data_IF_735788878946
#
_entry.id   IF_735788878946
#
_cell.length_a   1.000
_cell.length_b   1.000
_cell.length_c   1.000
_cell.angle_alpha   90.00
_cell.angle_beta   90.00
_cell.angle_gamma   90.00
#
_symmetry.space_group_name_H-M   'P 1'
#
loop_
_entity.id
_entity.type
_entity.pdbx_description
1 polymer ?
#
# COMPACT_ATOMS: atom_id res chain seq x y z
N UNK A 1 22.33 33.27 -2.04
CA UNK A 1 21.76 32.21 -1.11
C UNK A 1 20.13 31.58 -1.10
N UNK A 2 19.51 32.29 -2.35
CA UNK A 2 18.43 31.36 -2.51
C UNK A 2 18.16 30.74 -3.97
N UNK A 3 19.25 30.70 -4.56
CA UNK A 3 19.35 29.35 -5.71
C UNK A 3 19.84 27.75 -5.08
N UNK A 4 20.48 27.55 -3.93
CA UNK A 4 20.97 26.45 -3.56
C UNK A 4 19.75 25.68 -2.89
N UNK A 5 19.02 26.39 -2.13
CA UNK A 5 17.59 25.93 -1.62
C UNK A 5 16.88 25.07 -2.74
N UNK A 6 17.19 25.92 -4.01
CA UNK A 6 15.94 25.04 -4.82
C UNK A 6 16.37 24.44 -5.72
N UNK A 7 17.51 23.93 -5.64
CA UNK A 7 18.00 22.32 -5.69
C UNK A 7 18.40 21.79 -5.15
N UNK A 8 18.61 22.06 -3.91
CA UNK A 8 18.11 21.00 -2.66
C UNK A 8 16.97 20.80 -2.69
N UNK A 9 15.36 21.15 -2.70
CA UNK A 9 14.31 20.68 -2.71
C UNK A 9 14.04 20.11 -3.79
N UNK A 10 14.62 20.35 -5.61
CA UNK A 10 14.45 18.93 -6.45
C UNK A 10 15.09 17.63 -6.23
N UNK A 11 16.72 18.11 -5.46
CA UNK A 11 17.54 16.58 -5.43
C UNK A 11 16.36 15.33 -3.94
N UNK A 12 15.74 16.25 -3.34
CA UNK A 12 15.42 15.98 -1.77
C UNK A 12 13.93 15.15 -2.63
N UNK A 13 13.26 15.21 -3.33
CA UNK A 13 11.81 15.22 -4.15
C UNK A 13 12.31 13.49 -5.57
N UNK A 14 13.53 14.22 -5.53
CA UNK A 14 14.35 12.79 -6.50
C UNK A 14 14.67 11.39 -5.49
N UNK A 15 14.69 11.58 -4.23
CA UNK A 15 15.84 10.48 -3.63
C UNK A 15 14.03 9.86 -3.29
N UNK A 16 13.00 10.48 -3.16
CA UNK A 16 11.72 9.40 -2.92
C UNK A 16 11.48 8.23 -4.11
N UNK A 17 12.25 8.66 -5.07
CA UNK A 17 11.89 6.99 -6.06
C UNK A 17 12.98 6.23 -5.74
N UNK A 18 13.50 6.19 -4.73
CA UNK A 18 14.54 5.11 -4.91
C UNK A 18 14.28 4.09 -3.94
N UNK A 19 13.50 3.91 -3.30
CA UNK A 19 13.08 2.97 -2.45
C UNK A 19 12.79 1.56 -3.30
N UNK A 20 13.83 0.88 -3.58
CA UNK A 20 13.99 -0.10 -4.08
C UNK A 20 13.80 -1.41 -3.24
N UNK A 21 13.88 -0.88 -2.34
CA UNK A 21 13.32 -2.17 -1.19
C UNK A 21 11.58 -2.10 -1.29
N UNK A 22 11.33 -3.46 -1.39
CA UNK A 22 9.41 -3.01 -0.99
C UNK A 22 9.61 -3.47 0.47
N UNK A 23 9.13 -2.29 1.21
CA UNK A 23 9.21 -2.55 2.49
C UNK A 23 7.88 -3.48 2.75
N UNK A 24 7.44 -4.31 3.71
CA UNK A 24 6.97 -4.71 3.95
C UNK A 24 5.31 -4.42 4.34
N UNK A 25 5.79 -3.03 4.47
CA UNK A 25 4.37 -1.97 4.57
C UNK A 25 3.48 -2.35 3.29
N UNK A 26 4.43 -1.96 1.70
CA UNK A 26 4.24 -1.89 0.63
C UNK A 26 3.56 -3.51 0.04
N UNK A 27 4.65 -4.44 0.57
CA UNK A 27 3.92 -5.87 0.42
C UNK A 27 2.27 -5.98 0.81
N UNK A 28 2.38 -5.30 1.94
CA UNK A 28 0.58 -6.00 2.55
C UNK A 28 0.09 -4.94 1.60
N UNK A 29 0.18 -3.49 1.40
CA UNK A 29 -0.49 -2.44 0.50
C UNK A 29 -1.28 -3.27 -0.99
N UNK A 30 0.19 -4.04 -1.39
CA UNK A 30 -0.24 -4.78 -2.72
C UNK A 30 -0.82 -5.79 -2.79
N UNK A 31 -0.84 -6.71 -1.89
CA UNK A 31 -1.54 -7.74 -1.63
C UNK A 31 -3.09 -7.07 -1.14
N UNK A 32 -3.56 -6.19 -0.62
CA UNK A 32 -4.74 -5.78 -0.52
C UNK A 32 -5.35 -5.43 -1.66
N UNK A 33 -4.62 -4.39 -2.47
CA UNK A 33 -5.36 -3.85 -3.64
C UNK A 33 -5.22 -5.30 -4.77
N UNK A 34 -4.63 -5.69 -4.93
CA UNK A 34 -4.61 -7.15 -5.73
C UNK A 34 -6.22 -8.23 -4.80
N UNK A 35 -6.55 -8.03 -4.01
CA UNK A 35 -7.59 -8.98 -3.57
C UNK A 35 -8.63 -7.73 -4.16
N UNK A 36 -9.00 -6.71 -3.79
CA UNK A 36 -10.06 -5.49 -3.77
C UNK A 36 -10.14 -5.92 -5.48
N UNK A 37 -8.94 -5.53 -6.14
CA UNK A 37 -9.11 -5.49 -7.48
C UNK A 37 -9.91 -6.82 -7.87
N UNK A 38 -9.20 -7.91 -7.56
CA UNK A 38 -10.00 -9.24 -8.12
C UNK A 38 -11.46 -8.90 -7.45
N UNK A 39 -12.15 -9.08 -6.50
CA UNK A 39 -12.91 -8.95 -5.44
C UNK A 39 -14.15 -7.95 -6.93
N UNK A 40 -13.71 -6.55 -7.10
CA UNK A 40 -14.52 -5.67 -7.66
C UNK A 40 -14.67 -6.11 -9.08
N UNK A 41 -14.00 -6.51 -9.71
CA UNK A 41 -13.95 -7.80 -11.07
C UNK A 41 -15.12 -8.95 -10.93
N UNK A 42 -15.46 -9.44 -9.62
CA UNK A 42 -15.85 -10.48 -9.86
C UNK A 42 -17.23 -10.05 -9.92
N UNK A 43 -18.25 -10.78 -10.15
CA UNK A 43 -19.67 -10.09 -9.91
C UNK A 43 -20.42 -11.18 -9.40
N UNK A 44 -19.98 -12.36 -9.01
CA UNK A 44 -20.75 -13.28 -8.18
C UNK A 44 -20.06 -13.14 -6.58
N UNK A 45 -21.10 -13.00 -5.98
CA UNK A 45 -21.01 -13.18 -4.44
C UNK A 45 -20.21 -14.02 -3.85
N UNK A 46 -20.65 -15.40 -3.98
CA UNK A 46 -19.99 -16.82 -3.52
C UNK A 46 -18.09 -17.09 -4.19
N UNK A 47 -17.87 -16.30 -4.92
CA UNK A 47 -16.61 -16.09 -5.41
C UNK A 47 -15.88 -15.14 -4.90
N UNK A 48 -16.49 -14.03 -4.83
CA UNK A 48 -15.76 -12.73 -3.82
C UNK A 48 -15.30 -13.37 -2.56
N UNK A 49 -16.37 -14.11 -2.13
CA UNK A 49 -15.37 -14.58 -0.53
C UNK A 49 -14.12 -15.65 -0.83
N UNK A 50 -14.66 -16.52 -1.87
CA UNK A 50 -13.50 -17.43 -2.27
C UNK A 50 -12.00 -16.76 -2.57
N UNK A 51 -12.08 -15.36 -3.20
CA UNK A 51 -11.00 -14.67 -3.13
C UNK A 51 -10.17 -14.52 -1.88
N UNK A 52 -10.31 -13.70 -0.92
CA UNK A 52 -10.09 -13.59 0.49
C UNK A 52 -9.99 -14.79 0.86
N UNK A 53 -10.52 -16.08 0.86
CA UNK A 53 -9.68 -17.64 1.52
C UNK A 53 -8.84 -18.07 0.17
N UNK A 54 -8.33 -17.31 -0.80
CA UNK A 54 -6.97 -18.17 -1.35
C UNK A 54 -5.56 -17.66 -0.71
N UNK A 55 -5.21 -19.22 -0.38
CA UNK A 55 -4.23 -19.16 0.40
C UNK A 55 -3.08 -18.36 0.02
N UNK A 56 -3.03 -17.60 -1.37
CA UNK A 56 -1.80 -16.38 -0.99
C UNK A 56 -1.90 -15.44 -0.59
N UNK A 57 -3.10 -15.15 -0.33
CA UNK A 57 -3.95 -13.68 0.67
C UNK A 57 -3.71 -14.58 1.46
N UNK A 58 -4.18 -15.25 2.23
CA UNK A 58 -4.34 -15.50 3.68
C UNK A 58 -2.85 -15.25 4.33
N UNK A 59 -1.59 -15.76 3.78
CA UNK A 59 0.19 -15.98 4.09
C UNK A 59 0.12 -14.53 4.38
N UNK A 60 0.11 -13.92 3.33
CA UNK A 60 0.73 -12.44 3.39
C UNK A 60 -0.29 -11.72 4.34
N UNK A 61 -1.41 -11.96 4.79
CA UNK A 61 -2.37 -10.87 5.54
C UNK A 61 -2.13 -11.79 6.93
N UNK A 62 -1.96 -12.79 6.96
CA UNK A 62 -1.39 -13.33 8.75
C UNK A 62 0.04 -12.50 8.97
N UNK A 63 0.99 -12.62 8.26
CA UNK A 63 2.15 -11.71 8.43
C UNK A 63 1.59 -10.19 8.68
N UNK A 64 0.98 -9.53 7.86
CA UNK A 64 0.79 -8.00 7.74
C UNK A 64 -0.20 -7.90 9.22
N UNK A 65 -0.91 -9.07 9.68
CA UNK A 65 -1.65 -8.82 10.86
C UNK A 65 -0.31 -9.07 11.94
N UNK A 66 0.45 -9.79 12.14
CA UNK A 66 1.55 -10.48 12.84
C UNK A 66 2.13 -8.70 13.36
N UNK A 67 2.16 -8.64 11.84
CA UNK A 67 3.33 -6.82 11.92
C UNK A 67 2.54 -6.33 12.47
N UNK A 68 1.37 -5.85 12.02
CA UNK A 68 0.61 -4.52 13.01
C UNK A 68 0.04 -4.64 14.38
N UNK A 69 -0.09 -6.39 15.02
CA UNK A 69 -0.28 -6.15 16.27
C UNK A 69 0.76 -6.67 16.94
N UNK A 70 2.02 -5.84 16.80
CA UNK A 70 3.45 -5.69 17.51
C UNK A 70 3.46 -4.67 17.87
N UNK A 71 2.85 -3.49 17.34
CA UNK A 71 3.44 -2.45 17.03
C UNK A 71 2.58 -1.31 18.01
N UNK A 72 3.22 -0.81 18.93
CA UNK A 72 2.22 0.53 19.33
C UNK A 72 1.61 1.66 19.18
N UNK A 73 1.14 2.08 19.17
CA UNK A 73 0.11 3.45 18.76
C UNK A 73 0.72 4.58 17.71
N UNK A 74 1.91 4.57 17.92
CA UNK A 74 2.87 5.47 17.31
C UNK A 74 3.52 4.72 15.95
N UNK A 75 4.21 3.54 16.13
CA UNK A 75 4.33 2.95 15.32
C UNK A 75 3.04 2.42 13.96
N UNK A 76 1.96 2.04 14.45
CA UNK A 76 0.63 2.37 13.69
C UNK A 76 0.79 3.31 12.60
N UNK A 77 0.70 4.56 13.22
CA UNK A 77 0.35 5.92 12.73
C UNK A 77 1.45 6.02 11.47
N UNK A 78 2.60 5.69 12.05
CA UNK A 78 3.89 5.52 10.71
C UNK A 78 3.57 4.53 9.68
N UNK A 79 3.03 3.23 9.97
CA UNK A 79 2.76 2.07 9.08
C UNK A 79 1.67 2.55 8.18
N UNK A 80 0.58 3.16 8.92
CA UNK A 80 -0.60 4.19 8.28
C UNK A 80 -0.25 5.15 7.08
N UNK A 81 0.94 5.83 7.69
CA UNK A 81 1.34 6.80 6.65
C UNK A 81 2.23 6.19 5.57
N UNK A 82 3.28 5.07 5.87
CA UNK A 82 3.85 4.38 4.79
C UNK A 82 2.68 3.44 3.81
N UNK A 83 1.78 2.91 4.32
CA UNK A 83 1.00 2.43 3.84
C UNK A 83 0.21 3.15 2.70
N UNK A 84 -0.17 4.21 2.91
CA UNK A 84 -0.57 5.08 1.90
C UNK A 84 0.24 5.99 0.82
N UNK A 85 1.64 5.97 1.44
CA UNK A 85 2.10 6.27 0.51
C UNK A 85 2.52 5.31 -0.31
N UNK A 86 2.11 4.15 -0.48
CA UNK A 86 2.76 2.99 -1.36
C UNK A 86 1.78 2.83 -3.04
N UNK A 87 2.46 2.96 -3.63
CA UNK A 87 2.45 2.77 -5.31
C UNK A 87 0.67 2.67 -5.50
N UNK A 88 0.62 1.59 -5.14
CA UNK A 88 -0.63 0.31 -5.31
C UNK A 88 -1.95 1.66 -4.63
N UNK A 89 -1.47 1.85 -3.13
CA UNK A 89 -2.55 2.90 -2.84
C UNK A 89 -2.71 4.15 -3.32
N UNK A 90 -1.77 4.68 -3.66
CA UNK A 90 -1.70 5.73 -4.58
C UNK A 90 -2.71 5.85 -6.02
N UNK A 91 -2.28 4.77 -6.42
CA UNK A 91 -3.11 4.17 -7.88
C UNK A 91 -4.80 4.30 -7.74
N UNK A 92 -4.53 3.10 -6.68
CA UNK A 92 -6.18 2.67 -6.48
C UNK A 92 -7.07 4.04 -5.78
N UNK A 93 -6.21 4.69 -5.41
CA UNK A 93 -7.33 6.12 -4.70
C UNK A 93 -7.83 6.89 -5.99
N UNK A 94 -6.58 7.61 -7.17
CA UNK A 94 -6.50 7.94 -7.93
C UNK A 94 -7.51 7.53 -8.79
N UNK A 95 -7.72 6.27 -9.21
CA UNK A 95 -8.67 5.08 -9.71
C UNK A 95 -9.92 5.65 -9.16
N UNK A 96 -10.05 4.97 -7.93
CA UNK A 96 -11.30 5.66 -7.21
C UNK A 96 -11.87 6.82 -7.29
N UNK A 97 -11.28 7.81 -6.81
CA UNK A 97 -11.38 9.20 -7.41
C UNK A 97 -12.20 9.65 -8.60
N UNK A 98 -11.24 9.16 -9.38
CA UNK A 98 -11.84 9.51 -10.88
C UNK A 98 -12.70 8.96 -11.50
N UNK A 99 -14.03 7.83 -10.39
CA UNK A 99 -15.01 7.30 -10.70
C UNK A 99 -15.08 6.52 -11.88
N UNK A 100 -14.49 5.37 -11.10
CA UNK A 100 -15.13 3.89 -10.97
C UNK A 100 -16.46 3.60 -10.82
#
# INVERSE_FOLDING_TARGET
MHWIYRWFILLILASFNLISCKSKVCECADAHIKAVKEINNTKDPIKKITILGKKEYQAIFEECNKLTQKMTPEELRAFEAEYEQCPSIREYDKKRKAGF
#
